data_IF_883581797935
#
_entry.id   IF_883581797935
#
_cell.length_a   1.000
_cell.length_b   1.000
_cell.length_c   1.000
_cell.angle_alpha   90.00
_cell.angle_beta   90.00
_cell.angle_gamma   90.00
#
_symmetry.space_group_name_H-M   'P 1'
#
loop_
_entity.id
_entity.type
_entity.pdbx_description
1 polymer ?
#
# COMPACT_ATOMS: atom_id res chain seq x y z
N UNK A 1 3.33 -5.29 -13.47
CA UNK A 1 2.55 -5.64 -14.40
C UNK A 1 2.71 -7.10 -14.65
N UNK A 2 4.14 -7.21 -15.08
CA UNK A 2 4.60 -9.13 -15.56
C UNK A 2 4.64 -10.00 -14.60
N UNK A 3 4.31 -9.65 -13.03
CA UNK A 3 4.43 -10.22 -11.98
C UNK A 3 2.82 -11.15 -12.01
N UNK A 4 2.28 -10.63 -12.75
CA UNK A 4 0.69 -11.41 -12.50
C UNK A 4 0.80 -12.25 -14.04
N UNK A 5 1.71 -12.05 -15.00
CA UNK A 5 1.71 -12.92 -16.21
C UNK A 5 1.66 -14.58 -15.56
N UNK A 6 2.53 -15.24 -14.42
CA UNK A 6 2.50 -16.47 -14.34
C UNK A 6 1.33 -17.35 -14.28
N UNK A 7 0.47 -16.15 -13.14
CA UNK A 7 -0.92 -16.74 -12.42
C UNK A 7 -1.92 -16.49 -13.67
N UNK A 8 -2.02 -15.81 -14.54
CA UNK A 8 -2.49 -15.30 -15.91
C UNK A 8 -2.66 -17.00 -16.65
N UNK A 9 -1.42 -17.40 -16.91
CA UNK A 9 -0.63 -18.44 -17.55
C UNK A 9 -1.43 -19.66 -17.24
N UNK A 10 -1.33 -19.89 -15.52
CA UNK A 10 -1.86 -20.47 -14.93
C UNK A 10 -3.05 -20.90 -15.19
N UNK A 11 -4.35 -19.93 -14.86
CA UNK A 11 -5.43 -19.80 -14.74
C UNK A 11 -6.30 -20.45 -16.41
N UNK A 12 -5.59 -19.65 -17.22
CA UNK A 12 -5.74 -19.81 -18.75
C UNK A 12 -4.93 -21.42 -19.43
N UNK A 13 -4.22 -21.86 -18.84
CA UNK A 13 -4.03 -23.12 -19.04
C UNK A 13 -4.68 -24.14 -18.92
N UNK A 14 -5.69 -24.12 -17.83
CA UNK A 14 -6.04 -25.22 -17.13
C UNK A 14 -7.81 -25.40 -18.08
N UNK A 15 -7.97 -24.20 -18.66
CA UNK A 15 -9.25 -24.51 -18.97
C UNK A 15 -8.57 -24.68 -20.84
N UNK A 16 -9.35 -25.45 -21.47
CA UNK A 16 -8.98 -25.94 -22.50
C UNK A 16 -9.54 -25.03 -23.63
N UNK A 17 -10.55 -23.93 -23.37
CA UNK A 17 -11.22 -23.47 -24.26
C UNK A 17 -10.74 -21.71 -24.13
N UNK A 18 -9.84 -21.67 -23.11
CA UNK A 18 -8.90 -20.65 -23.14
C UNK A 18 -7.91 -20.19 -23.11
N UNK A 19 -7.54 -21.71 -23.23
CA UNK A 19 -5.61 -22.09 -23.84
C UNK A 19 -4.70 -21.11 -24.75
N UNK A 20 -6.08 -20.91 -25.87
CA UNK A 20 -5.54 -20.23 -27.24
C UNK A 20 -5.27 -18.65 -26.34
N UNK A 21 -5.26 -18.31 -26.03
CA UNK A 21 -5.21 -17.18 -24.89
C UNK A 21 -4.10 -16.68 -24.16
N UNK A 22 -3.43 -17.71 -23.67
CA UNK A 22 -2.13 -18.02 -22.96
C UNK A 22 -1.17 -16.77 -23.33
N UNK A 23 -0.80 -15.75 -22.93
CA UNK A 23 0.05 -14.90 -23.34
C UNK A 23 1.51 -15.29 -23.99
N UNK A 24 1.66 -14.99 -24.90
CA UNK A 24 3.06 -15.20 -25.76
C UNK A 24 4.02 -14.13 -24.67
N UNK A 25 5.55 -14.73 -25.33
CA UNK A 25 6.35 -13.43 -25.02
C UNK A 25 6.53 -12.50 -25.56
N UNK A 26 6.00 -12.25 -27.27
CA UNK A 26 5.27 -11.18 -27.67
C UNK A 26 4.82 -10.30 -27.10
N UNK A 27 3.34 -10.70 -26.42
CA UNK A 27 2.50 -9.96 -25.67
C UNK A 27 3.42 -9.19 -24.46
N UNK A 28 4.08 -10.04 -23.96
CA UNK A 28 5.14 -9.68 -22.34
C UNK A 28 5.52 -8.18 -22.69
N UNK A 29 6.49 -8.37 -24.45
CA UNK A 29 7.23 -7.33 -24.72
C UNK A 29 6.55 -6.17 -24.74
N UNK A 30 5.48 -6.41 -25.74
CA UNK A 30 4.30 -5.11 -25.52
C UNK A 30 3.66 -4.43 -24.69
N UNK A 31 3.67 -5.02 -23.71
CA UNK A 31 2.92 -4.83 -22.15
C UNK A 31 4.11 -4.19 -21.37
N UNK A 32 5.23 -4.61 -21.51
CA UNK A 32 6.08 -3.96 -20.90
C UNK A 32 6.32 -2.78 -21.38
N UNK A 33 6.39 -2.24 -23.03
CA UNK A 33 7.17 -1.73 -23.37
C UNK A 33 5.86 -0.40 -23.16
N UNK A 34 4.28 -0.87 -23.23
CA UNK A 34 3.39 0.52 -22.81
C UNK A 34 3.42 0.89 -21.45
N UNK A 35 3.56 0.17 -20.50
CA UNK A 35 4.18 -0.01 -19.23
C UNK A 35 4.96 1.20 -18.94
N UNK A 36 6.18 1.21 -19.35
CA UNK A 36 7.04 2.03 -19.58
C UNK A 36 6.82 3.38 -19.91
N UNK A 37 5.77 3.47 -21.04
CA UNK A 37 5.64 4.52 -21.82
C UNK A 37 4.05 5.14 -20.58
N UNK A 38 3.49 4.48 -20.05
CA UNK A 38 2.53 5.18 -19.13
C UNK A 38 3.02 5.52 -17.94
N UNK A 39 3.99 4.47 -17.02
CA UNK A 39 4.72 4.76 -15.45
C UNK A 39 4.74 6.17 -15.23
N UNK A 40 5.48 6.77 -16.38
CA UNK A 40 5.56 8.57 -15.90
C UNK A 40 4.48 9.01 -16.09
N UNK A 41 3.59 8.87 -16.54
CA UNK A 41 2.33 9.57 -16.81
C UNK A 41 1.45 9.30 -15.12
N UNK A 42 1.40 7.66 -14.78
CA UNK A 42 0.78 7.48 -12.98
C UNK A 42 1.88 8.73 -12.18
N UNK A 43 3.31 7.95 -12.37
CA UNK A 43 4.08 8.63 -11.28
C UNK A 43 3.27 10.29 -11.18
N UNK A 44 3.72 11.28 -12.57
CA UNK A 44 3.12 12.47 -12.44
C UNK A 44 1.74 12.87 -12.17
N UNK A 45 0.86 11.59 -12.24
CA UNK A 45 -0.49 11.78 -11.30
C UNK A 45 -0.88 11.56 -10.46
N UNK A 46 0.10 10.80 -9.61
CA UNK A 46 0.21 10.30 -8.41
C UNK A 46 1.01 11.94 -7.45
N UNK A 47 1.76 12.07 -8.32
CA UNK A 47 2.41 13.41 -7.84
C UNK A 47 1.50 14.48 -7.35
N UNK A 48 0.97 14.33 -8.77
CA UNK A 48 -0.48 15.58 -8.50
C UNK A 48 -1.43 15.71 -7.89
N UNK A 49 -1.71 14.08 -7.40
CA UNK A 49 -3.27 14.33 -6.77
C UNK A 49 -3.38 14.33 -5.89
N UNK A 50 -2.34 14.99 -5.02
CA UNK A 50 -2.15 15.54 -3.62
C UNK A 50 -2.34 14.73 -2.39
N UNK A 51 -2.75 13.08 -2.60
CA UNK A 51 -3.64 12.37 -1.46
C UNK A 51 -2.08 11.90 -0.25
N UNK A 52 -0.89 11.56 -1.27
CA UNK A 52 -0.13 11.04 -0.49
C UNK A 52 0.06 12.32 0.71
N UNK A 53 0.36 14.02 0.32
CA UNK A 53 0.90 14.81 1.03
C UNK A 53 -0.50 15.08 2.71
N UNK A 54 -1.44 15.17 1.90
CA UNK A 54 -2.63 14.86 2.73
C UNK A 54 -2.80 13.71 3.87
N UNK A 55 -2.08 12.51 3.36
CA UNK A 55 -2.21 11.43 3.91
C UNK A 55 -1.30 11.43 5.12
N UNK A 56 0.26 11.85 4.67
CA UNK A 56 0.88 12.07 5.63
C UNK A 56 1.24 13.40 6.84
N UNK A 57 0.22 14.59 6.17
CA UNK A 57 -0.30 15.75 7.09
C UNK A 57 -1.40 15.18 8.22
N UNK A 58 -2.35 14.10 7.75
CA UNK A 58 -3.49 13.42 8.54
C UNK A 58 -2.76 12.90 9.71
N UNK A 59 -1.98 11.68 9.10
CA UNK A 59 -1.39 11.22 9.93
C UNK A 59 -0.41 11.73 11.40
N UNK A 60 0.37 12.55 10.34
CA UNK A 60 1.14 13.27 11.71
C UNK A 60 0.25 14.01 12.76
N UNK A 61 -0.85 14.74 12.26
CA UNK A 61 -1.93 15.43 13.12
C UNK A 61 -2.77 14.10 14.09
N UNK A 62 -2.80 13.11 13.74
CA UNK A 62 -3.24 12.26 14.26
C UNK A 62 -2.58 11.59 15.76
N UNK A 63 -1.28 11.52 14.74
CA UNK A 63 -0.16 10.89 15.93
C UNK A 63 -0.13 12.53 17.25
N UNK A 64 0.32 13.32 16.63
CA UNK A 64 0.12 14.46 17.87
C UNK A 64 -1.33 14.82 18.68
N UNK A 65 -2.43 14.07 18.17
CA UNK A 65 -3.35 14.13 18.87
C UNK A 65 -3.69 12.63 19.85
N UNK A 66 -3.27 11.80 19.14
CA UNK A 66 -3.27 10.20 20.67
C UNK A 66 -1.64 10.76 21.80
N UNK A 67 -0.65 11.54 21.05
CA UNK A 67 0.59 12.03 21.72
C UNK A 67 0.08 12.85 23.04
N UNK A 68 -1.11 13.65 22.30
CA UNK A 68 -1.41 14.66 23.87
C UNK A 68 -2.54 14.11 24.03
N UNK A 69 -3.08 13.22 24.10
CA UNK A 69 -3.94 12.34 25.06
C UNK A 69 -3.72 11.48 25.67
N UNK A 70 -2.24 10.35 25.64
CA UNK A 70 -1.28 9.82 25.84
C UNK A 70 -1.02 10.95 27.50
N UNK A 71 -0.34 11.95 27.14
CA UNK A 71 -0.05 13.10 28.02
C UNK A 71 -0.62 13.43 29.16
N UNK A 72 -2.41 13.45 28.73
CA UNK A 72 -3.07 14.13 29.77
C UNK A 72 -3.83 13.05 30.37
N UNK A 73 -3.99 11.86 29.98
CA UNK A 73 -4.17 10.90 30.58
C UNK A 73 -2.96 10.42 32.02
N UNK A 74 -1.37 10.29 31.32
CA UNK A 74 -0.46 10.54 32.46
C UNK A 74 0.00 11.55 33.41
N UNK A 75 -0.74 12.84 33.18
CA UNK A 75 -0.40 14.19 33.86
C UNK A 75 -1.74 13.57 34.98
N UNK A 76 -2.73 13.30 34.95
CA UNK A 76 -3.92 12.47 36.12
C UNK A 76 -4.15 11.59 36.99
N UNK A 77 -2.50 11.91 37.59
CA UNK A 77 -2.33 10.93 38.64
C UNK A 77 -2.07 11.89 39.97
N UNK A 78 -3.33 11.83 40.56
CA UNK A 78 -2.76 12.39 41.74
C UNK A 78 -3.08 11.62 42.43
N UNK A 79 -1.50 10.50 43.18
CA UNK A 79 -0.87 10.04 43.92
C UNK A 79 -1.08 8.32 44.20
N UNK A 80 0.46 7.94 44.29
CA UNK A 80 0.03 6.32 44.19
C UNK A 80 1.17 6.03 42.77
N UNK A 81 2.19 5.43 43.70
CA UNK A 81 3.35 4.11 43.18
C UNK A 81 3.12 3.85 41.66
N UNK A 82 4.23 4.34 41.06
CA UNK A 82 4.56 3.87 39.52
C UNK A 82 4.70 2.17 39.20
N UNK A 83 3.58 1.45 39.64
CA UNK A 83 3.75 -0.07 39.15
C UNK A 83 4.10 -0.05 37.18
N UNK A 84 5.12 -0.94 37.01
CA UNK A 84 5.73 -0.96 35.61
C UNK A 84 4.41 -1.62 34.70
N UNK A 85 3.43 -1.32 33.71
CA UNK A 85 2.79 -2.20 33.18
C UNK A 85 3.12 -2.86 31.95
N UNK A 86 3.77 -4.30 32.38
CA UNK A 86 4.03 -5.26 30.99
C UNK A 86 2.85 -5.61 30.32
N UNK A 87 3.15 -4.93 28.52
CA UNK A 87 1.85 -5.69 28.17
C UNK A 87 2.12 -6.86 27.09
N UNK A 88 1.00 -7.93 27.66
CA UNK A 88 1.32 -9.38 27.07
C UNK A 88 0.04 -9.13 26.05
N UNK A 89 -0.33 -9.38 24.88
CA UNK A 89 -0.44 -9.64 23.58
C UNK A 89 -0.71 -8.62 22.30
#
# INVERSE_FOLDING_TARGET
MLEQSKALTQVLSEDKKTRHLVPTWQDTDVLESINNAIGPLQEFTDALSGEAYLEDALKAELDNYLMSLTIENKIHWPGGECTELTFHG
#
